data_IF_343194070696
#
_entry.id   IF_343194070696
#
_cell.length_a   1.000
_cell.length_b   1.000
_cell.length_c   1.000
_cell.angle_alpha   90.00
_cell.angle_beta   90.00
_cell.angle_gamma   90.00
#
_symmetry.space_group_name_H-M   'P 1'
#
loop_
_entity.id
_entity.type
_entity.pdbx_description
1 polymer ?
#
# COMPACT_ATOMS: atom_id res chain seq x y z
N UNK A 1 39.74 -15.40 15.06
CA UNK A 1 39.49 -16.01 13.93
C UNK A 1 37.79 -16.40 13.87
N UNK A 2 37.34 -15.58 13.98
CA UNK A 2 35.81 -15.37 13.85
C UNK A 2 34.98 -16.17 12.18
N UNK A 3 34.71 -17.06 12.63
CA UNK A 3 34.24 -18.14 11.48
C UNK A 3 32.55 -17.62 11.24
N UNK A 4 32.71 -16.57 10.11
CA UNK A 4 32.07 -15.69 9.00
C UNK A 4 30.38 -16.69 8.92
N UNK A 5 29.37 -16.53 9.83
CA UNK A 5 28.17 -17.43 9.41
C UNK A 5 27.99 -16.83 8.01
N UNK A 6 28.41 -17.47 7.02
CA UNK A 6 27.74 -17.32 5.67
C UNK A 6 26.70 -18.06 5.96
N UNK A 7 25.55 -17.32 6.10
CA UNK A 7 24.28 -17.80 6.14
C UNK A 7 23.85 -17.80 4.48
N UNK A 8 23.99 -19.13 4.09
CA UNK A 8 23.99 -19.31 2.51
C UNK A 8 22.67 -19.28 2.22
N UNK A 9 22.28 -18.42 1.92
CA UNK A 9 20.92 -17.34 1.49
C UNK A 9 20.64 -18.43 -0.16
N UNK A 10 20.29 -19.47 -0.04
CA UNK A 10 19.30 -20.26 -1.21
C UNK A 10 18.41 -19.01 -1.68
N UNK A 11 19.18 -18.15 -2.34
CA UNK A 11 18.24 -17.59 -3.53
C UNK A 11 17.00 -19.01 -4.45
N UNK A 12 16.17 -18.43 -4.96
CA UNK A 12 15.40 -19.19 -5.59
C UNK A 12 16.50 -19.12 -6.95
N UNK A 13 16.76 -20.75 -6.94
CA UNK A 13 17.91 -20.85 -7.75
C UNK A 13 17.30 -20.91 -8.95
N UNK A 14 17.32 -19.70 -9.69
CA UNK A 14 17.06 -19.96 -11.41
C UNK A 14 15.87 -19.12 -11.54
N UNK A 15 15.36 -18.24 -10.84
CA UNK A 15 14.19 -16.97 -11.64
C UNK A 15 15.13 -15.56 -11.72
N UNK A 16 15.33 -15.09 -12.36
CA UNK A 16 15.68 -13.58 -12.62
C UNK A 16 14.44 -12.34 -12.07
N UNK A 17 15.25 -11.21 -11.42
CA UNK A 17 14.35 -10.52 -10.37
C UNK A 17 12.98 -10.15 -11.54
N UNK A 18 12.93 -9.67 -12.73
CA UNK A 18 12.19 -8.85 -13.67
C UNK A 18 10.54 -10.39 -13.26
N UNK A 19 11.12 -11.64 -13.16
CA UNK A 19 10.17 -12.44 -13.30
C UNK A 19 10.14 -13.02 -11.86
N UNK A 20 10.62 -12.45 -10.78
CA UNK A 20 9.92 -12.48 -9.63
C UNK A 20 8.86 -11.17 -9.50
N UNK A 21 9.47 -10.08 -9.83
CA UNK A 21 8.44 -8.90 -9.46
C UNK A 21 7.25 -9.14 -10.86
N UNK A 22 7.62 -9.67 -11.67
CA UNK A 22 6.40 -10.31 -12.91
C UNK A 22 5.35 -10.13 -12.00
N UNK A 23 5.45 -12.01 -11.24
CA UNK A 23 5.01 -13.14 -11.06
C UNK A 23 4.33 -12.32 -9.43
N UNK A 24 5.23 -11.79 -8.92
CA UNK A 24 4.01 -11.20 -7.74
C UNK A 24 2.71 -9.84 -8.22
N UNK A 25 3.53 -9.32 -9.53
CA UNK A 25 2.38 -8.19 -10.01
C UNK A 25 1.18 -9.18 -10.63
N UNK A 26 1.13 -10.45 -11.14
CA UNK A 26 0.13 -11.50 -11.29
C UNK A 26 0.13 -11.69 -10.30
N UNK A 27 0.31 -12.52 -9.27
CA UNK A 27 -0.34 -12.84 -8.03
C UNK A 27 -1.03 -11.72 -7.42
N UNK A 28 -0.79 -10.31 -7.36
CA UNK A 28 -1.38 -9.63 -6.69
C UNK A 28 -2.59 -9.33 -7.78
N UNK A 29 -2.44 -9.08 -8.90
CA UNK A 29 -3.94 -8.83 -9.60
C UNK A 29 -5.05 -10.01 -9.62
N UNK A 30 -4.82 -11.54 -9.62
CA UNK A 30 -5.64 -12.55 -8.76
C UNK A 30 -6.32 -12.18 -7.81
N UNK A 31 -5.41 -11.91 -6.98
CA UNK A 31 -5.73 -11.32 -5.31
C UNK A 31 -7.05 -10.32 -5.41
N UNK A 32 -6.63 -9.31 -6.29
CA UNK A 32 -7.26 -8.27 -6.50
C UNK A 32 -8.76 -8.78 -6.71
N UNK A 33 -8.63 -8.97 -7.85
CA UNK A 33 -9.97 -9.42 -8.69
C UNK A 33 -10.98 -10.23 -7.52
N UNK A 34 -10.82 -11.72 -6.93
CA UNK A 34 -10.73 -12.29 -6.03
C UNK A 34 -11.60 -11.18 -4.96
N UNK A 35 -10.80 -10.38 -4.47
CA UNK A 35 -11.24 -9.58 -3.07
C UNK A 35 -12.30 -8.52 -3.51
N UNK A 36 -12.28 -8.26 -4.71
CA UNK A 36 -13.27 -7.49 -5.19
C UNK A 36 -14.24 -7.97 -5.80
N UNK A 37 -14.39 -9.02 -5.83
CA UNK A 37 -15.25 -10.10 -6.24
C UNK A 37 -16.52 -10.15 -4.63
N UNK A 38 -15.32 -10.41 -4.22
CA UNK A 38 -15.88 -11.17 -2.84
C UNK A 38 -16.68 -9.57 -1.96
N UNK A 39 -16.45 -8.72 -2.22
CA UNK A 39 -16.42 -7.62 -1.51
C UNK A 39 -17.60 -6.54 -2.40
N UNK A 40 -17.91 -6.81 -3.39
CA UNK A 40 -18.81 -6.45 -4.46
C UNK A 40 -19.94 -7.16 -3.77
N UNK A 41 -19.89 -8.42 -3.80
CA UNK A 41 -20.98 -9.82 -3.76
C UNK A 41 -21.22 -9.19 -2.04
N UNK A 42 -20.95 -8.59 -1.40
CA UNK A 42 -21.06 -8.50 -0.04
C UNK A 42 -21.97 -7.38 -0.37
N UNK A 43 -21.32 -6.12 -0.29
CA UNK A 43 -21.99 -5.11 -0.52
C UNK A 43 -23.64 -5.31 -1.47
N UNK A 44 -23.30 -5.94 -2.27
CA UNK A 44 -24.75 -6.32 -2.86
C UNK A 44 -25.68 -6.96 -2.02
N UNK A 45 -25.01 -7.95 -1.60
CA UNK A 45 -25.96 -9.25 -1.10
C UNK A 45 -26.89 -8.85 0.11
N UNK A 46 -25.84 -7.94 1.10
CA UNK A 46 -26.01 -7.64 2.41
C UNK A 46 -26.33 -5.96 2.70
N UNK A 47 -25.50 -5.38 2.04
CA UNK A 47 -25.98 -4.25 2.67
C UNK A 47 -27.25 -3.35 1.10
N UNK A 48 -27.56 -4.10 0.22
CA UNK A 48 -27.73 -3.70 -0.52
C UNK A 48 -28.06 -2.91 -1.38
N UNK A 49 -26.32 -2.27 -1.45
CA UNK A 49 -25.69 -1.38 -2.14
C UNK A 49 -25.31 -1.40 -3.77
N UNK A 50 -25.89 -0.42 -4.53
CA UNK A 50 -25.29 -0.69 -5.81
C UNK A 50 -23.61 -0.22 -5.81
N UNK A 51 -23.33 -1.18 -6.99
CA UNK A 51 -21.23 -0.71 -7.07
C UNK A 51 -20.86 0.65 -7.44
N UNK A 52 -22.40 1.48 -8.01
CA UNK A 52 -22.24 2.86 -8.85
C UNK A 52 -21.77 3.78 -7.80
N UNK A 53 -22.64 3.90 -6.32
CA UNK A 53 -22.42 4.88 -4.96
C UNK A 53 -22.41 3.87 -3.73
N UNK A 54 -21.17 3.07 -3.50
CA UNK A 54 -21.00 2.89 -2.60
C UNK A 54 -20.92 3.12 -0.96
N UNK A 55 -21.13 5.09 -0.72
CA UNK A 55 -20.72 5.46 -0.03
C UNK A 55 -19.32 5.09 0.47
N UNK A 56 -19.02 6.14 1.93
CA UNK A 56 -17.65 5.79 2.23
C UNK A 56 -17.51 4.40 3.20
N UNK A 57 -18.14 3.99 3.80
CA UNK A 57 -17.92 2.43 4.11
C UNK A 57 -17.70 1.81 3.05
N UNK A 58 -18.02 1.32 1.54
CA UNK A 58 -18.24 0.85 0.48
C UNK A 58 -16.53 1.62 0.03
N UNK A 59 -15.90 2.28 -0.28
CA UNK A 59 -15.04 2.79 -0.23
C UNK A 59 -13.82 2.03 0.56
N UNK A 60 -14.58 2.00 1.71
CA UNK A 60 -12.93 1.68 2.86
C UNK A 60 -13.36 0.00 2.86
N UNK A 61 -14.04 -0.52 2.66
CA UNK A 61 -14.53 -2.06 2.22
C UNK A 61 -13.89 -2.45 0.82
N UNK A 62 -13.77 -1.48 0.18
CA UNK A 62 -12.75 -1.75 -1.36
C UNK A 62 -11.24 -1.73 -0.98
N UNK A 63 -11.14 -0.50 -0.53
CA UNK A 63 -9.61 -0.34 0.13
C UNK A 63 -8.86 -1.36 0.80
N UNK A 64 -10.01 -1.69 1.44
CA UNK A 64 -9.56 -3.25 2.46
C UNK A 64 -8.88 -4.73 1.55
N UNK A 65 -9.87 -4.06 0.69
CA UNK A 65 -9.54 -5.20 -0.60
C UNK A 65 -8.65 -5.52 -0.95
N UNK A 66 -7.58 -3.79 -1.24
CA UNK A 66 -6.79 -3.71 -2.13
C UNK A 66 -5.50 -3.90 -1.22
N UNK A 67 -5.54 -3.73 -0.07
CA UNK A 67 -4.43 -3.52 1.13
C UNK A 67 -4.38 -5.45 1.20
N UNK A 68 -5.84 -6.04 1.34
CA UNK A 68 -5.70 -7.52 1.41
C UNK A 68 -5.22 -8.15 0.47
N UNK A 69 -4.73 -7.47 -0.92
CA UNK A 69 -4.52 -8.34 -1.73
C UNK A 69 -3.12 -8.50 -1.98
N UNK A 70 -2.57 -6.79 -1.41
CA UNK A 70 -0.96 -6.73 -1.62
C UNK A 70 -0.57 -7.73 -0.46
N UNK A 71 -0.94 -7.18 0.93
CA UNK A 71 -0.22 -8.12 1.65
C UNK A 71 0.04 -9.97 1.30
N UNK A 72 -1.50 -10.12 1.15
CA UNK A 72 -1.74 -11.59 0.72
C UNK A 72 -0.47 -11.74 -0.72
N UNK A 73 -0.25 -11.23 -1.22
CA UNK A 73 0.40 -11.43 -2.25
C UNK A 73 2.13 -11.13 -1.77
N UNK A 74 2.33 -10.16 -1.32
CA UNK A 74 3.52 -10.24 -0.65
C UNK A 74 3.74 -11.34 0.45
N UNK A 75 2.77 -11.78 0.87
CA UNK A 75 2.88 -12.97 2.18
C UNK A 75 3.10 -13.91 1.10
N UNK A 76 2.80 -14.67 0.11
CA UNK A 76 2.89 -15.76 -0.65
C UNK A 76 4.36 -15.12 -1.17
N UNK A 77 4.67 -14.60 -1.50
CA UNK A 77 6.38 -14.60 -2.47
C UNK A 77 7.32 -14.24 -1.48
N UNK A 78 7.44 -13.95 -0.38
CA UNK A 78 8.55 -13.74 0.63
C UNK A 78 8.41 -15.35 1.25
N UNK A 79 7.39 -15.99 1.49
CA UNK A 79 6.98 -17.88 1.70
C UNK A 79 8.14 -18.59 0.47
N UNK A 80 7.86 -17.80 -0.68
CA UNK A 80 8.27 -18.81 -2.01
C UNK A 80 9.45 -18.86 -1.68
N UNK A 81 10.20 -17.24 -1.53
CA UNK A 81 11.79 -16.84 -1.53
C UNK A 81 12.26 -17.30 0.15
N UNK A 82 11.83 -17.59 0.81
CA UNK A 82 12.03 -17.82 1.79
C UNK A 82 12.33 -17.01 2.97
N UNK A 83 12.19 -15.43 2.75
CA UNK A 83 12.56 -14.58 3.17
C UNK A 83 11.71 -13.98 3.95
N UNK A 84 12.42 -13.43 5.86
CA UNK A 84 11.33 -13.18 7.03
C UNK A 84 10.64 -11.62 6.21
N UNK A 85 8.95 -11.81 6.75
CA UNK A 85 8.24 -10.76 7.25
C UNK A 85 8.70 -9.39 7.09
N UNK A 86 9.73 -9.19 7.85
CA UNK A 86 10.75 -8.04 8.54
C UNK A 86 10.91 -7.56 6.95
N UNK A 87 11.01 -8.45 6.00
CA UNK A 87 12.06 -7.70 4.56
C UNK A 87 10.76 -6.51 3.81
N UNK A 88 9.54 -6.58 4.36
CA UNK A 88 8.46 -6.00 3.89
C UNK A 88 8.83 -4.31 4.68
N UNK A 89 9.81 -3.96 5.67
CA UNK A 89 10.24 -2.30 5.94
C UNK A 89 9.13 -1.91 6.78
N UNK A 90 8.27 -2.67 6.77
CA UNK A 90 7.38 -1.97 7.68
C UNK A 90 7.61 -1.60 9.00
N UNK A 91 8.77 -2.18 9.52
CA UNK A 91 9.12 -1.14 10.94
C UNK A 91 8.97 0.06 10.88
N UNK A 92 8.19 0.61 11.89
CA UNK A 92 8.12 2.05 12.19
C UNK A 92 9.38 2.79 14.12
N UNK A 93 10.14 1.50 13.89
CA UNK A 93 11.29 1.49 15.40
C UNK A 93 12.49 2.46 14.96
N UNK A 94 12.72 3.62 14.89
CA UNK A 94 13.74 4.39 15.17
C UNK A 94 13.34 5.28 14.09
N UNK A 95 12.31 5.39 13.37
CA UNK A 95 11.54 6.56 12.37
C UNK A 95 10.95 7.20 12.54
N UNK A 96 10.52 6.91 14.33
CA UNK A 96 9.14 7.93 14.85
C UNK A 96 9.40 9.63 13.70
N UNK A 97 10.97 10.35 13.85
CA UNK A 97 11.25 11.76 13.34
C UNK A 97 10.71 11.90 12.14
N UNK A 98 10.96 10.65 11.25
CA UNK A 98 10.90 10.61 9.94
C UNK A 98 9.20 11.12 9.37
N UNK A 99 8.67 10.30 10.78
CA UNK A 99 6.91 10.31 9.69
C UNK A 99 6.72 11.62 10.58
N UNK A 100 7.27 12.29 11.33
CA UNK A 100 6.77 13.78 11.56
C UNK A 100 7.10 14.60 10.65
N UNK A 101 8.32 14.59 10.15
CA UNK A 101 8.88 15.58 8.65
C UNK A 101 7.73 15.14 7.85
N UNK A 102 7.55 13.70 7.35
CA UNK A 102 6.51 13.60 6.36
C UNK A 102 5.53 13.87 6.81
N UNK A 103 4.57 13.75 7.86
CA UNK A 103 3.30 14.73 7.74
C UNK A 103 3.34 15.89 8.33
N UNK A 104 4.65 16.87 8.56
CA UNK A 104 4.30 18.40 8.46
C UNK A 104 4.76 18.58 6.84
N UNK A 105 5.71 17.91 5.82
CA UNK A 105 6.13 18.17 4.25
C UNK A 105 4.73 18.01 3.26
N UNK A 106 3.62 16.59 4.21
CA UNK A 106 2.07 16.67 3.43
C UNK A 106 1.45 17.74 3.72
N UNK A 107 1.01 17.92 4.79
CA UNK A 107 0.23 19.11 5.13
C UNK A 107 0.83 20.96 4.63
N UNK A 108 1.66 20.60 4.89
CA UNK A 108 2.61 21.93 3.59
C UNK A 108 2.27 22.04 2.17
N UNK A 109 2.55 21.09 1.63
CA UNK A 109 2.03 20.19 0.31
C UNK A 109 0.95 20.62 0.15
N UNK A 110 0.01 19.98 0.99
CA UNK A 110 -1.00 20.57 0.90
C UNK A 110 -1.99 21.69 0.95
N UNK A 111 -1.65 22.36 2.04
CA UNK A 111 -1.76 24.06 1.81
C UNK A 111 -1.38 24.83 1.02
N UNK A 112 -0.17 24.32 0.00
CA UNK A 112 0.10 24.99 -1.08
C UNK A 112 -0.73 24.84 -2.07
N UNK A 113 -1.33 23.55 -2.41
CA UNK A 113 -2.14 23.16 -3.40
C UNK A 113 -3.23 23.57 -3.32
N UNK A 114 -3.52 23.83 -2.30
CA UNK A 114 -5.26 23.94 -2.02
C UNK A 114 -5.12 25.93 -1.93
N UNK A 115 -4.26 26.56 -1.43
CA UNK A 115 -4.30 28.18 -1.72
C UNK A 115 -3.83 28.33 -3.19
N UNK A 116 -3.31 27.55 -3.96
CA UNK A 116 -3.12 27.77 -5.18
C UNK A 116 -4.18 27.62 -6.25
N UNK A 117 -4.95 26.43 -5.86
CA UNK A 117 -6.27 26.58 -6.47
C UNK A 117 -7.02 27.66 -5.79
N UNK A 118 -7.31 28.01 -5.09
CA UNK A 118 -8.20 29.02 -4.78
C UNK A 118 -7.47 30.08 -5.69
N UNK A 119 -6.56 30.83 -5.58
CA UNK A 119 -6.28 31.89 -6.21
C UNK A 119 -6.41 31.63 -7.89
N UNK A 120 -6.14 30.50 -8.25
CA UNK A 120 -6.39 30.31 -9.97
C UNK A 120 -7.70 30.25 -10.32
N UNK A 121 -8.84 30.08 -8.68
CA UNK A 121 -10.05 30.52 -9.02
C UNK A 121 -10.96 28.91 -9.41
N UNK A 122 -10.25 27.86 -9.57
CA UNK A 122 -10.09 26.50 -9.61
C UNK A 122 -11.35 25.91 -9.54
N UNK A 123 -11.21 26.30 -7.64
CA UNK A 123 -12.36 25.89 -6.39
C UNK A 123 -12.98 27.04 -5.88
N UNK A 124 -13.84 26.92 -5.11
CA UNK A 124 -14.93 28.11 -4.18
C UNK A 124 -15.21 27.56 -3.48
N UNK A 125 -14.71 28.08 -2.24
CA UNK A 125 -15.44 27.85 -1.03
C UNK A 125 -17.00 28.10 -0.82
N UNK A 126 -18.11 27.09 -0.97
CA UNK A 126 -19.31 27.49 -0.55
C UNK A 126 -19.92 27.51 0.07
N UNK A 127 -18.92 26.81 1.12
CA UNK A 127 -19.26 26.46 2.46
C UNK A 127 -18.37 25.62 3.84
N UNK A 128 -18.87 25.84 5.31
CA UNK A 128 -17.95 24.76 5.92
C UNK A 128 -18.95 23.81 6.60
N UNK A 129 -19.20 22.07 6.17
CA UNK A 129 -19.94 22.03 6.44
C UNK A 129 -18.80 20.65 7.61
N UNK A 130 -19.02 20.19 8.68
CA UNK A 130 -18.17 19.16 9.46
C UNK A 130 -19.04 17.86 9.68
N UNK A 131 -18.69 16.87 8.77
CA UNK A 131 -19.78 15.60 8.93
C UNK A 131 -18.27 14.93 9.38
N UNK A 132 -18.40 14.63 10.65
CA UNK A 132 -17.60 13.79 11.59
C UNK A 132 -17.19 12.58 11.26
N UNK A 133 -18.24 11.54 10.60
CA UNK A 133 -18.53 10.38 10.30
C UNK A 133 -17.38 10.21 8.82
N UNK A 134 -17.82 10.88 8.30
CA UNK A 134 -16.89 11.17 6.51
C UNK A 134 -15.64 11.81 6.50
N UNK A 135 -15.31 12.23 7.76
CA UNK A 135 -13.99 13.02 8.19
C UNK A 135 -12.74 11.70 8.52
N UNK A 136 -13.70 10.98 9.22
CA UNK A 136 -13.13 9.84 10.26
C UNK A 136 -12.66 8.64 9.06
N UNK A 137 -14.04 8.64 8.20
CA UNK A 137 -13.90 7.31 7.12
C UNK A 137 -12.86 7.83 5.98
N UNK A 138 -12.98 8.50 5.76
CA UNK A 138 -11.71 9.38 5.06
C UNK A 138 -10.03 9.42 5.75
N UNK A 139 -9.96 9.32 7.12
CA UNK A 139 -8.60 9.20 7.69
C UNK A 139 -8.50 7.36 7.01
N UNK A 140 -9.73 6.75 7.84
CA UNK A 140 -9.39 5.52 7.47
C UNK A 140 -9.09 5.12 5.82
N UNK A 141 -9.99 5.48 5.32
CA UNK A 141 -9.37 5.17 3.87
C UNK A 141 -8.21 5.08 3.59
N UNK A 142 -7.49 6.40 3.59
CA UNK A 142 -6.42 7.37 2.98
C UNK A 142 -5.33 6.36 3.77
N UNK A 143 -5.61 6.02 4.99
CA UNK A 143 -4.72 5.23 5.93
C UNK A 143 -4.49 3.73 4.85
N UNK A 144 -5.43 3.31 4.73
CA UNK A 144 -5.40 2.03 4.13
C UNK A 144 -4.90 2.05 2.51
N UNK A 145 -4.99 3.23 1.48
CA UNK A 145 -4.30 3.23 0.47
C UNK A 145 -2.90 3.72 1.00
N UNK A 146 -2.00 4.20 1.69
CA UNK A 146 -0.98 4.35 2.16
C UNK A 146 -0.41 3.18 2.67
N UNK A 147 -0.82 2.13 3.06
CA UNK A 147 -0.03 0.93 3.49
C UNK A 147 -0.27 -0.23 2.17
N UNK A 148 -1.31 0.32 1.67
CA UNK A 148 -1.55 -0.75 0.23
C UNK A 148 -0.15 -0.58 -0.49
N UNK A 149 -0.07 1.04 -0.91
CA UNK A 149 1.27 1.37 -1.56
C UNK A 149 2.54 1.08 -1.48
N UNK A 150 2.43 1.30 0.56
CA UNK A 150 3.88 0.90 0.61
C UNK A 150 4.52 -0.28 0.33
N UNK A 151 3.43 -1.53 1.00
CA UNK A 151 3.48 -2.91 0.69
C UNK A 151 3.82 -3.24 -0.63
N UNK A 152 3.03 -2.82 -1.97
CA UNK A 152 2.62 -2.82 -2.80
C UNK A 152 4.64 -2.42 -3.36
N UNK A 153 5.08 -1.02 -3.27
CA UNK A 153 6.14 -0.54 -4.12
C UNK A 153 7.43 -0.77 -3.09
N UNK A 154 7.24 -0.27 -2.02
CA UNK A 154 8.52 -0.34 -1.22
C UNK A 154 9.05 -2.08 -0.44
N UNK A 155 8.01 -2.62 0.16
CA UNK A 155 8.09 -3.80 0.80
C UNK A 155 8.61 -4.91 -0.38
N UNK A 156 7.32 -5.02 -1.41
CA UNK A 156 7.90 -5.77 -2.03
C UNK A 156 8.78 -5.65 -3.32
N UNK A 157 8.87 -4.79 -4.31
CA UNK A 157 9.11 -4.60 -5.74
C UNK A 157 10.41 -3.57 -5.16
N UNK A 158 10.75 -2.65 -4.22
CA UNK A 158 11.68 -1.83 -4.12
C UNK A 158 12.70 -2.90 -3.28
N UNK A 159 12.21 -3.68 -2.38
CA UNK A 159 12.87 -4.63 -1.18
C UNK A 159 13.77 -5.77 -2.42
N UNK A 160 12.99 -6.32 -3.05
CA UNK A 160 13.51 -7.24 -4.22
C UNK A 160 14.56 -6.38 -4.90
N UNK A 161 14.44 -5.12 -5.28
CA UNK A 161 15.35 -4.83 -6.03
C UNK A 161 16.70 -4.12 -5.33
N UNK A 162 16.71 -3.86 -3.78
CA UNK A 162 17.92 -3.77 -3.36
C UNK A 162 18.24 -4.95 -2.76
N UNK A 163 17.88 -5.71 -2.24
CA UNK A 163 18.76 -7.42 -2.26
C UNK A 163 19.21 -7.81 -3.37
N UNK A 164 19.26 -6.82 -4.50
CA UNK A 164 20.09 -7.45 -5.97
C UNK A 164 21.36 -6.63 -5.04
N UNK A 165 22.69 -7.55 -5.58
CA UNK A 165 24.27 -7.07 -5.30
C UNK A 165 24.48 -5.84 -6.59
N UNK A 166 23.99 -4.36 -6.33
CA UNK A 166 23.81 -3.70 -7.15
C UNK A 166 25.50 -2.89 -6.76
N UNK A 167 26.39 -3.87 -6.72
CA UNK A 167 27.65 -3.79 -6.47
C UNK A 167 28.47 -4.32 -7.70
N UNK A 168 27.81 -4.13 -9.06
CA UNK A 168 28.32 -5.01 -10.02
C UNK A 168 28.32 -3.28 -11.51
N UNK A 169 28.14 -1.98 -10.83
CA UNK A 169 28.42 -1.30 -11.61
C UNK A 169 29.51 -0.32 -11.26
#
# INVERSE_FOLDING_TARGET
>A
MEAENIVDKKELKGLPIWACILLFIVVFFVFMLLYSALIQGFLSLVLGVEARHPGIVGYILQETGMFLAALTSAVIMLRFERRPFSDLGLSVKGHARGLWYGLLIAVLFYLVGFGLSLLLGEIEVTGFKFESVNLLGSWVFFLLVALFEEILMRGYILGRLLHTNMNKF
#
